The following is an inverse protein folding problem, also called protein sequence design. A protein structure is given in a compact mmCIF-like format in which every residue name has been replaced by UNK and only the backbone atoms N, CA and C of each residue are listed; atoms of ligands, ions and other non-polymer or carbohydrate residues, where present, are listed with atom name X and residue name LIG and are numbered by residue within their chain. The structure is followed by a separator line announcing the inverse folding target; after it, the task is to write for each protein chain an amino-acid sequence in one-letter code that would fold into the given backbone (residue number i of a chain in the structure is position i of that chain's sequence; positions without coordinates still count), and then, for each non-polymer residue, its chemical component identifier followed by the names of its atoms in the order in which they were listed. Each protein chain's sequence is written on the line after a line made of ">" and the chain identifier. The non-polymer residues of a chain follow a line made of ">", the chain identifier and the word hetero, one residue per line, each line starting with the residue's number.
data_IF_813837953177
#
_entry.id   IF_813837953177
#
_cell.length_a   1.000
_cell.length_b   1.000
_cell.length_c   1.000
_cell.angle_alpha   90.00
_cell.angle_beta   90.00
_cell.angle_gamma   90.00
#
_symmetry.space_group_name_H-M   'P 1'
#
loop_
_entity.id
_entity.type
_entity.pdbx_description
1 polymer ?
#
# COMPACT_ATOMS: atom_id res chain seq x y z
N UNK A 1 -5.82 14.75 -26.50
CA UNK A 1 -6.74 13.16 -26.86
C UNK A 1 -6.07 12.18 -26.72
N UNK A 2 -5.20 11.31 -27.86
CA UNK A 2 -4.14 10.33 -27.67
C UNK A 2 -2.98 10.23 -26.60
N UNK A 3 -2.62 11.33 -26.45
CA UNK A 3 -1.26 11.49 -25.36
C UNK A 3 -2.02 11.31 -23.98
N UNK A 4 -3.23 12.21 -23.69
CA UNK A 4 -3.16 12.01 -22.53
C UNK A 4 -3.90 10.34 -22.22
N UNK A 5 -4.26 9.55 -23.45
CA UNK A 5 -4.51 8.10 -23.11
C UNK A 5 -3.56 7.47 -22.63
N UNK A 6 -2.52 7.52 -23.53
CA UNK A 6 -1.56 7.29 -23.11
C UNK A 6 -1.03 7.29 -21.72
N UNK A 7 -0.41 8.04 -21.14
CA UNK A 7 -0.40 8.96 -19.60
C UNK A 7 -1.11 8.49 -18.83
N UNK A 8 -2.37 8.01 -19.27
CA UNK A 8 -3.56 7.60 -17.95
C UNK A 8 -3.18 6.01 -18.21
N UNK A 9 -3.07 5.47 -19.31
CA UNK A 9 -2.75 3.58 -19.74
C UNK A 9 -1.48 3.87 -19.00
N UNK A 10 -0.26 4.69 -18.80
CA UNK A 10 0.74 4.35 -18.48
C UNK A 10 0.84 4.29 -16.54
N UNK A 11 0.01 5.28 -16.60
CA UNK A 11 -0.02 5.53 -15.20
C UNK A 11 -0.82 3.98 -14.13
N UNK A 12 -2.10 3.71 -14.96
CA UNK A 12 -2.40 2.21 -14.61
C UNK A 12 -1.99 1.20 -14.34
N UNK A 13 -0.87 1.25 -15.38
CA UNK A 13 -0.13 -0.26 -15.30
C UNK A 13 0.59 -0.35 -14.42
N UNK A 14 1.41 1.31 -14.12
CA UNK A 14 2.33 0.73 -12.63
C UNK A 14 1.56 1.50 -11.57
N UNK A 15 0.20 1.30 -11.18
CA UNK A 15 -0.44 1.06 -10.14
C UNK A 15 -0.71 -0.31 -9.82
N UNK A 16 -1.15 -1.31 -10.96
CA UNK A 16 -1.38 -2.55 -11.55
C UNK A 16 0.19 -3.77 -10.86
N UNK A 17 0.96 -2.88 -11.24
CA UNK A 17 2.20 -3.49 -10.78
C UNK A 17 2.93 -3.35 -9.64
N UNK A 18 2.64 -2.03 -9.11
CA UNK A 18 2.82 -1.94 -7.46
C UNK A 18 2.01 -2.99 -6.43
N UNK A 19 0.40 -3.17 -7.41
CA UNK A 19 -0.48 -4.19 -6.64
C UNK A 19 -0.25 -5.25 -6.61
N UNK A 20 0.54 -6.18 -7.64
CA UNK A 20 1.32 -7.12 -7.66
C UNK A 20 2.23 -7.49 -6.80
N UNK A 21 3.01 -6.60 -6.24
CA UNK A 21 4.08 -6.72 -5.10
C UNK A 21 3.92 -6.39 -3.42
N UNK A 22 2.92 -5.67 -3.61
CA UNK A 22 2.40 -5.44 -2.05
C UNK A 22 1.85 -6.69 -1.11
N UNK A 23 1.67 -6.83 -0.46
CA UNK A 23 1.59 -8.10 0.76
C UNK A 23 0.34 -8.64 1.06
N UNK A 24 -0.57 -8.33 0.70
CA UNK A 24 -1.84 -8.32 0.52
C UNK A 24 -3.23 -9.52 -0.03
N UNK A 25 -2.98 -9.89 1.33
CA UNK A 25 -4.25 -11.32 1.04
C UNK A 25 -5.57 -10.68 0.76
N UNK A 26 -5.82 -12.06 -0.01
CA UNK A 26 -7.30 -11.97 -0.83
C UNK A 26 -7.43 -10.88 -2.18
N UNK A 27 -8.48 -10.72 -2.43
CA UNK A 27 -8.17 -10.04 -3.59
C UNK A 27 -8.44 -8.85 -4.18
N UNK A 28 -7.37 -9.03 -4.58
CA UNK A 28 -6.49 -7.62 -5.28
C UNK A 28 -7.90 -6.74 -5.30
N UNK A 29 -8.48 -6.94 -6.41
CA UNK A 29 -8.53 -6.55 -8.23
C UNK A 29 -9.90 -5.18 -7.13
N UNK A 30 -10.21 -5.04 -5.80
CA UNK A 30 -10.88 -4.28 -5.16
C UNK A 30 -10.23 -2.72 -4.83
N UNK A 31 -8.89 -2.86 -4.52
CA UNK A 31 -8.21 -1.96 -3.88
C UNK A 31 -8.62 -0.52 -4.63
N UNK A 32 -8.95 0.67 -4.23
CA UNK A 32 -8.61 1.68 -5.01
C UNK A 32 -6.97 2.57 -4.80
N UNK A 33 -6.68 3.41 -6.00
CA UNK A 33 -5.11 3.71 -6.18
C UNK A 33 -4.35 4.81 -4.69
N UNK A 34 -5.66 5.46 -4.43
CA UNK A 34 -5.50 5.56 -2.69
C UNK A 34 -4.94 4.53 -1.60
N UNK A 35 -5.65 3.25 -1.44
CA UNK A 35 -5.44 2.66 -0.51
C UNK A 35 -4.20 1.53 -1.11
N UNK A 36 -3.54 1.59 -2.52
CA UNK A 36 -2.41 0.64 -3.05
C UNK A 36 -1.31 1.93 -2.30
N UNK A 37 -1.20 3.39 -2.22
CA UNK A 37 -0.82 4.20 -1.92
C UNK A 37 -0.21 3.99 -0.52
N UNK A 38 -1.52 3.81 0.35
CA UNK A 38 -1.13 3.78 1.94
C UNK A 38 -0.74 2.49 2.16
N UNK A 39 -1.05 1.63 1.92
CA UNK A 39 -0.33 -0.13 1.91
C UNK A 39 1.11 -0.43 1.86
N UNK A 40 1.45 0.68 0.11
CA UNK A 40 3.12 0.94 0.02
C UNK A 40 3.52 1.59 0.74
N UNK A 41 3.27 2.54 1.04
CA UNK A 41 3.89 3.66 1.88
C UNK A 41 4.08 2.52 3.40
N UNK A 42 3.26 2.08 4.05
CA UNK A 42 3.33 1.11 5.20
C UNK A 42 4.31 0.00 4.77
N UNK A 43 4.32 -0.62 3.93
CA UNK A 43 5.21 -1.87 3.63
C UNK A 43 6.51 -1.43 3.10
N UNK A 44 6.89 0.26 2.74
CA UNK A 44 8.01 0.21 2.96
C UNK A 44 8.95 0.12 4.41
N UNK A 45 7.84 0.86 4.82
CA UNK A 45 8.24 1.02 6.24
C UNK A 45 8.59 0.25 6.92
N UNK A 46 8.07 -1.21 6.86
CA UNK A 46 8.58 -1.76 7.57
C UNK A 46 9.04 -2.92 6.81
N UNK A 47 9.49 -2.75 5.62
CA UNK A 47 11.03 -2.87 4.81
C UNK A 47 12.32 -2.29 5.29
N UNK A 48 12.31 -0.89 5.61
CA UNK A 48 13.18 -0.17 5.96
C UNK A 48 13.65 -0.68 7.64
N UNK A 49 12.33 -1.23 8.59
CA UNK A 49 12.70 -1.97 9.83
C UNK A 49 13.48 -2.77 9.89
N UNK A 50 13.19 -4.08 9.00
CA UNK A 50 13.76 -5.16 8.19
C UNK A 50 15.51 -5.04 8.03
N UNK A 51 15.13 -3.78 7.58
CA UNK A 51 17.05 -3.70 6.77
C UNK A 51 17.73 -3.02 8.09
N UNK A 52 17.50 -2.40 8.86
CA UNK A 52 17.84 -1.49 9.63
C UNK A 52 17.74 0.04 9.48
N UNK A 53 16.95 0.31 8.55
CA UNK A 53 16.80 1.95 7.81
C UNK A 53 15.71 2.68 8.86
N UNK A 54 16.09 3.31 9.44
CA UNK A 54 15.06 4.42 9.87
C UNK A 54 13.93 5.09 8.90
N UNK A 55 13.09 5.38 9.01
CA UNK A 55 12.11 5.61 7.63
C UNK A 55 11.45 6.92 8.67
N UNK A 56 11.71 6.77 10.35
CA UNK A 56 10.11 7.35 10.96
C UNK A 56 10.91 8.65 10.85
N UNK A 57 10.00 10.03 11.17
CA UNK A 57 10.21 11.32 11.08
C UNK A 57 10.53 11.74 12.68
N UNK A 58 11.72 11.80 13.37
CA UNK A 58 11.24 11.41 14.91
C UNK A 58 11.70 10.37 15.87
N UNK A 59 11.17 10.34 17.06
CA UNK A 59 11.80 9.13 18.26
C UNK A 59 10.36 8.04 18.15
N UNK A 60 9.91 7.96 17.25
CA UNK A 60 8.45 7.49 17.08
C UNK A 60 8.96 5.51 16.03
N UNK A 61 10.05 5.09 16.42
CA UNK A 61 10.50 4.21 15.84
C UNK A 61 10.46 3.18 16.32
N UNK A 62 8.89 2.34 15.68
CA UNK A 62 8.10 1.60 15.81
C UNK A 62 9.10 -0.02 15.71
N UNK A 63 9.03 -1.16 16.60
CA UNK A 63 9.51 -1.99 17.10
C UNK A 63 9.09 -3.12 14.98
N UNK A 64 9.83 -3.77 14.82
CA UNK A 64 9.37 -4.61 13.67
C UNK A 64 7.92 -5.07 13.99
N UNK A 65 7.47 -5.62 14.84
CA UNK A 65 6.17 -6.21 15.51
C UNK A 65 5.45 -5.14 15.14
N UNK A 66 5.51 -4.04 16.04
CA UNK A 66 4.24 -3.00 15.85
C UNK A 66 4.16 -2.63 14.03
N UNK A 67 5.47 -2.56 13.54
CA UNK A 67 5.29 -1.84 12.24
C UNK A 67 4.40 -3.36 11.14
N UNK A 68 4.49 -4.42 11.48
CA UNK A 68 3.80 -5.54 10.68
C UNK A 68 2.27 -5.22 11.32
N UNK A 69 2.04 -4.96 12.56
CA UNK A 69 0.64 -5.09 13.22
C UNK A 69 -0.36 -3.75 11.99
N UNK A 70 0.55 -2.47 12.37
CA UNK A 70 0.21 -1.26 11.63
C UNK A 70 -0.41 -1.54 9.63
N UNK A 71 0.96 -2.47 9.15
CA UNK A 71 0.34 -2.76 7.97
C UNK A 71 -0.80 -3.80 7.75
N UNK A 72 -0.44 -4.94 8.70
CA UNK A 72 -1.78 -5.70 8.69
C UNK A 72 -2.97 -4.84 9.34
N UNK A 73 -3.41 -3.97 9.90
CA UNK A 73 -4.19 -3.12 10.25
C UNK A 73 -4.97 -2.39 9.07
N UNK A 74 -3.57 -2.05 8.34
CA UNK A 74 -4.35 -1.19 7.08
C UNK A 74 -4.67 -1.67 6.16
N UNK A 75 -3.82 -2.87 5.84
CA UNK A 75 -4.53 -3.92 4.64
C UNK A 75 -6.11 -4.33 4.99
N UNK A 76 -6.59 -4.64 6.02
CA UNK A 76 -7.98 -4.84 6.50
C UNK A 76 -8.58 -4.36 6.46
N UNK A 77 -8.32 -3.10 7.05
CA UNK A 77 -9.42 -1.32 7.21
C UNK A 77 -9.91 -1.12 5.84
N UNK A 78 -8.30 -1.10 5.00
CA UNK A 78 -8.63 -0.56 3.13
C UNK A 78 -9.43 -1.77 2.84
N UNK A 79 -9.57 -2.82 2.37
CA UNK A 79 -9.99 -4.09 2.10
C UNK A 79 -11.77 -3.91 3.09
N UNK A 80 -11.99 -4.00 4.41
CA UNK A 80 -13.33 -3.69 4.58
C UNK A 80 -13.96 -2.10 4.04
N UNK A 81 -13.46 -1.16 3.91
CA UNK A 81 -13.69 -0.14 3.33
C UNK A 81 -14.98 -0.36 2.32
N UNK A 82 -14.39 -1.24 1.07
CA UNK A 82 -15.32 -1.54 0.48
C UNK A 82 -16.53 -2.47 0.78
N UNK A 83 -17.04 -2.76 2.09
CA UNK A 83 -18.04 -3.80 1.80
C UNK A 83 -19.27 -3.16 2.53
N UNK A 84 -19.32 -1.47 2.26
CA UNK A 84 -19.98 -0.72 2.85
C UNK A 84 -20.75 0.16 1.55
N UNK A 85 -20.78 -0.27 0.37
CA UNK A 85 -21.50 0.25 -1.10
C UNK A 85 -22.48 -0.84 -1.33
N UNK A 86 -23.55 -1.07 -0.41
CA UNK A 86 -24.51 -1.48 -1.79
C UNK A 86 -25.70 -0.15 -1.93
#
# INVERSE_FOLDING_TARGET
>A
NARERERVHNLTAAFEALRRVLPIYGDQSKLSRLSILRIACSYVYVLGVLNEIDFSEGENAYTLHESFHMLSSTIAHELKRKKFTK
#
